data_IF_391174235746
#
_entry.id   IF_391174235746
#
_cell.length_a   1.000
_cell.length_b   1.000
_cell.length_c   1.000
_cell.angle_alpha   90.00
_cell.angle_beta   90.00
_cell.angle_gamma   90.00
#
_symmetry.space_group_name_H-M   'P 1'
#
loop_
_entity.id
_entity.type
_entity.pdbx_description
1 polymer ?
#
# COMPACT_ATOMS: atom_id res chain seq x y z
N UNK A 1 12.80 9.56 -25.64
CA UNK A 1 14.18 9.41 -25.49
C UNK A 1 14.51 7.72 -26.44
N UNK A 2 13.91 7.13 -26.57
CA UNK A 2 13.27 6.41 -27.60
C UNK A 2 13.65 5.90 -28.73
N UNK A 3 13.12 6.91 -29.05
CA UNK A 3 12.97 7.30 -30.82
C UNK A 3 14.49 8.01 -30.50
N UNK A 4 15.31 8.95 -29.63
CA UNK A 4 16.85 9.31 -29.96
C UNK A 4 17.66 8.40 -29.93
N UNK A 5 16.98 6.99 -29.41
CA UNK A 5 18.25 5.94 -29.49
C UNK A 5 17.96 4.89 -30.71
N UNK A 6 17.10 5.92 -31.95
CA UNK A 6 16.80 4.65 -32.81
C UNK A 6 16.29 3.22 -32.48
N UNK A 7 15.70 3.14 -31.08
CA UNK A 7 15.41 1.34 -31.11
C UNK A 7 14.25 1.12 -31.67
N UNK A 8 13.93 0.53 -32.07
CA UNK A 8 13.06 -0.54 -32.77
C UNK A 8 11.45 -0.76 -31.89
N UNK A 9 10.25 0.10 -32.08
CA UNK A 9 8.99 -0.08 -31.85
C UNK A 9 8.89 -1.57 -31.19
N UNK A 10 8.86 -2.76 -31.77
CA UNK A 10 8.60 -4.06 -30.98
C UNK A 10 9.16 -3.91 -30.21
N UNK A 11 10.29 -3.82 -30.11
CA UNK A 11 11.42 -4.12 -28.51
C UNK A 11 11.25 -3.61 -27.10
N UNK A 12 10.33 -2.41 -27.46
CA UNK A 12 9.83 -1.77 -26.19
C UNK A 12 8.33 -2.30 -25.81
N UNK A 13 7.80 -2.66 -26.70
CA UNK A 13 6.62 -3.01 -26.51
C UNK A 13 6.88 -4.39 -25.65
N UNK A 14 7.95 -5.13 -25.81
CA UNK A 14 8.47 -6.77 -25.58
C UNK A 14 9.09 -6.58 -24.23
N UNK A 15 10.23 -5.05 -24.24
CA UNK A 15 10.26 -4.73 -22.44
C UNK A 15 9.49 -4.31 -21.57
N UNK A 16 8.47 -3.54 -22.41
CA UNK A 16 7.27 -3.28 -21.20
C UNK A 16 6.78 -3.82 -20.95
N UNK A 17 6.26 -5.03 -21.67
CA UNK A 17 5.04 -6.13 -21.19
C UNK A 17 5.75 -7.18 -20.57
N UNK A 18 7.48 -7.38 -20.86
CA UNK A 18 8.47 -8.06 -19.53
C UNK A 18 8.79 -7.45 -18.24
N UNK A 19 8.85 -6.53 -18.30
CA UNK A 19 8.93 -5.54 -16.73
C UNK A 19 7.82 -5.56 -15.71
N UNK A 20 8.40 -6.70 -14.64
CA UNK A 20 7.30 -6.35 -13.27
C UNK A 20 7.46 -5.75 -12.83
N UNK A 21 8.30 -4.54 -13.02
CA UNK A 21 8.21 -3.37 -11.83
C UNK A 21 9.43 -3.56 -11.15
N UNK A 22 9.52 -2.52 -10.02
CA UNK A 22 11.03 -2.91 -9.24
C UNK A 22 10.31 -3.32 -7.92
N UNK A 23 11.18 -4.16 -6.96
CA UNK A 23 10.35 -4.53 -5.52
C UNK A 23 10.67 -3.42 -4.87
N UNK A 24 9.11 -3.33 -4.18
CA UNK A 24 9.24 -2.17 -2.88
C UNK A 24 8.62 -0.70 -3.52
N UNK A 25 8.54 -0.62 -4.96
CA UNK A 25 7.84 0.36 -5.88
C UNK A 25 6.40 0.05 -6.05
N UNK A 26 4.87 0.45 -5.82
CA UNK A 26 4.10 0.23 -6.39
C UNK A 26 4.08 -1.17 -6.67
N UNK A 27 4.44 -2.09 -5.93
CA UNK A 27 4.67 -3.39 -6.80
C UNK A 27 3.50 -4.10 -6.39
N UNK A 28 2.98 -4.89 -7.04
CA UNK A 28 1.28 -5.40 -6.75
C UNK A 28 1.86 -6.90 -6.50
N UNK A 29 0.96 -7.29 -5.24
CA UNK A 29 1.44 -8.77 -4.23
C UNK A 29 0.72 -9.93 -4.58
N UNK A 30 -0.55 -9.56 -4.92
CA UNK A 30 -2.06 -10.39 -4.97
C UNK A 30 -3.07 -9.71 -5.03
N UNK A 31 -3.72 -10.39 -5.29
CA UNK A 31 -5.35 -10.51 -4.76
C UNK A 31 -6.51 -11.26 -4.39
N UNK A 32 -7.04 -11.50 -3.44
CA UNK A 32 -8.03 -12.29 -2.93
C UNK A 32 -9.33 -11.90 -2.48
N UNK A 33 -10.53 -11.83 -2.47
CA UNK A 33 -11.73 -11.27 -2.03
C UNK A 33 -12.00 -9.91 -2.89
N UNK A 34 -11.77 -9.42 -4.02
CA UNK A 34 -11.60 -8.12 -4.69
C UNK A 34 -10.97 -7.29 -3.70
N UNK A 35 -9.65 -7.47 -2.90
CA UNK A 35 -8.51 -7.08 -1.85
C UNK A 35 -7.50 -6.94 -2.86
N UNK A 36 -6.82 -6.20 -3.65
CA UNK A 36 -5.38 -6.34 -4.07
C UNK A 36 -4.76 -5.58 -2.88
N UNK A 37 -3.49 -5.82 -3.00
CA UNK A 37 -2.08 -5.65 -1.94
C UNK A 37 -0.77 -4.73 -3.06
N UNK A 38 -0.80 -3.44 -2.42
CA UNK A 38 0.49 -3.08 -2.83
C UNK A 38 1.58 -2.22 -2.33
N UNK A 39 2.75 -2.56 -2.55
CA UNK A 39 4.06 -2.61 -1.43
C UNK A 39 4.47 -0.97 -2.43
N UNK A 40 4.60 -0.35 -1.80
CA UNK A 40 5.14 0.97 -2.08
C UNK A 40 6.25 1.29 -0.98
N UNK A 41 6.97 0.69 -0.10
CA UNK A 41 8.00 0.83 1.16
C UNK A 41 8.84 1.88 0.42
N UNK A 42 8.86 2.15 -0.89
CA UNK A 42 10.11 3.35 -1.41
C UNK A 42 9.54 4.77 -1.07
N UNK A 43 8.27 4.78 -0.80
CA UNK A 43 7.73 6.05 -0.65
C UNK A 43 8.27 6.68 0.87
N UNK A 44 9.63 7.28 1.00
CA UNK A 44 10.19 7.27 2.50
C UNK A 44 9.87 9.02 2.75
N UNK A 45 8.77 9.50 1.89
CA UNK A 45 8.01 10.96 1.56
C UNK A 45 6.97 10.85 1.52
N UNK A 46 6.30 12.37 1.35
CA UNK A 46 5.01 12.78 1.70
C UNK A 46 4.73 12.63 0.02
N UNK A 47 5.77 13.23 -0.39
CA UNK A 47 5.43 13.57 -2.24
C UNK A 47 5.42 12.18 -3.17
N UNK A 48 5.88 10.92 -2.53
CA UNK A 48 6.12 9.63 -3.33
C UNK A 48 4.64 9.28 -2.83
N UNK A 49 4.88 9.16 -1.42
CA UNK A 49 2.99 8.71 -1.35
C UNK A 49 2.03 9.33 -1.80
N UNK A 50 1.78 11.06 -2.51
CA UNK A 50 0.85 11.54 -2.53
C UNK A 50 0.41 10.64 -4.20
N UNK A 51 1.39 10.39 -4.50
CA UNK A 51 1.62 9.80 -6.21
C UNK A 51 0.87 8.85 -6.18
N UNK A 52 1.53 7.78 -4.98
CA UNK A 52 0.76 6.06 -4.66
C UNK A 52 -0.98 6.64 -4.48
N UNK A 53 -1.27 7.48 -3.64
CA UNK A 53 -2.88 7.62 -3.42
C UNK A 53 -3.35 8.20 -4.69
N UNK A 54 -3.04 8.90 -5.61
CA UNK A 54 -3.16 9.38 -6.78
C UNK A 54 -3.64 8.32 -7.96
N UNK A 55 -3.54 6.62 -7.45
CA UNK A 55 -3.34 5.59 -8.28
C UNK A 55 -4.16 4.78 -8.42
N UNK A 56 -5.27 4.76 -7.36
CA UNK A 56 -6.06 3.61 -6.91
C UNK A 56 -7.25 4.55 -6.47
N UNK A 57 -8.96 4.49 -7.02
CA UNK A 57 -10.10 4.63 -6.26
C UNK A 57 -10.14 4.65 -4.98
N UNK A 58 -10.03 3.24 -4.33
CA UNK A 58 -10.49 3.29 -3.24
C UNK A 58 -8.89 2.10 -2.45
N UNK A 59 -8.54 3.23 -1.07
CA UNK A 59 -7.20 3.19 -0.73
C UNK A 59 -7.57 2.93 1.11
N UNK A 60 -7.14 1.44 1.53
CA UNK A 60 -6.91 1.54 2.44
C UNK A 60 -5.03 1.63 3.37
N UNK A 61 -4.70 2.96 3.56
CA UNK A 61 -3.57 2.84 3.37
C UNK A 61 -2.64 3.24 4.95
N UNK A 62 -1.39 1.89 4.72
CA UNK A 62 -0.62 1.87 5.81
C UNK A 62 0.36 2.86 5.74
N UNK A 63 0.71 3.49 6.55
CA UNK A 63 1.24 4.87 6.67
C UNK A 63 2.23 5.11 7.94
N UNK A 64 2.84 6.02 8.22
CA UNK A 64 3.91 6.24 9.44
C UNK A 64 5.20 5.30 9.27
N UNK A 65 5.55 5.61 10.48
CA UNK A 65 7.39 5.32 10.79
C UNK A 65 7.81 6.30 11.31
N UNK A 66 9.12 7.08 10.58
CA UNK A 66 10.26 7.76 11.05
C UNK A 66 9.78 8.88 9.84
N UNK A 67 8.60 9.96 10.67
CA UNK A 67 7.97 11.06 9.81
C UNK A 67 9.09 12.15 10.06
N UNK A 68 9.64 12.97 8.79
CA UNK A 68 10.40 13.72 8.07
C UNK A 68 9.99 15.30 9.43
N UNK A 69 10.20 16.26 9.21
CA UNK A 69 10.21 17.43 10.11
C UNK A 69 8.75 18.14 9.06
N UNK A 70 8.38 18.05 8.09
CA UNK A 70 7.34 18.25 7.16
C UNK A 70 6.35 16.92 7.63
N UNK A 71 6.48 16.49 8.57
CA UNK A 71 5.18 15.39 8.31
C UNK A 71 4.97 14.38 7.29
N UNK A 72 3.97 14.37 7.30
CA UNK A 72 3.09 13.72 5.43
C UNK A 72 3.35 14.59 4.68
N UNK A 73 2.98 15.79 4.70
CA UNK A 73 4.24 16.65 2.93
C UNK A 73 2.72 16.74 2.24
N UNK A 74 3.23 16.31 1.24
CA UNK A 74 1.80 16.28 0.03
C UNK A 74 0.82 15.61 -0.11
N UNK A 75 1.14 14.35 0.77
CA UNK A 75 0.02 13.62 0.75
C UNK A 75 -1.00 13.59 1.59
N UNK A 76 -0.84 14.49 2.56
CA UNK A 76 -2.13 14.85 3.59
C UNK A 76 -3.37 15.97 2.03
N UNK A 77 -2.31 16.19 0.74
CA UNK A 77 -3.23 16.79 0.21
C UNK A 77 -3.75 16.00 -1.17
N UNK A 78 -3.77 14.72 -0.97
CA UNK A 78 -3.86 13.25 -1.90
C UNK A 78 -4.69 12.44 -1.24
N UNK A 79 -5.68 12.56 -0.14
CA UNK A 79 -6.96 11.73 0.75
C UNK A 79 -7.95 11.61 0.27
N UNK A 80 -8.16 11.75 -0.87
CA UNK A 80 -9.45 11.79 -1.42
C UNK A 80 -10.48 10.47 -1.46
N UNK A 81 -8.92 9.47 -2.40
CA UNK A 81 -9.04 7.88 -2.03
C UNK A 81 -9.28 7.43 -0.97
N UNK A 82 -8.66 7.79 0.07
CA UNK A 82 -8.46 7.02 1.26
C UNK A 82 -9.33 6.91 1.90
N UNK A 83 -10.21 5.59 2.23
CA UNK A 83 -10.99 5.15 2.94
C UNK A 83 -10.52 5.23 4.48
N UNK A 84 -9.52 4.38 5.18
CA UNK A 84 -8.95 4.29 6.17
C UNK A 84 -7.45 4.47 6.18
N UNK A 85 -6.97 5.20 7.51
CA UNK A 85 -5.25 5.25 7.48
C UNK A 85 -5.21 4.13 8.93
N UNK A 86 -4.24 3.46 8.13
CA UNK A 86 -3.77 2.40 9.75
C UNK A 86 -1.88 2.58 9.55
N UNK A 87 -1.79 3.49 10.97
CA UNK A 87 -0.72 3.91 10.94
C UNK A 87 0.40 3.00 12.20
N UNK A 88 1.46 3.11 11.63
CA UNK A 88 2.42 2.18 12.00
C UNK A 88 3.52 3.10 12.79
N UNK A 89 4.44 2.35 13.71
CA UNK A 89 5.51 3.55 14.22
C UNK A 89 5.49 4.16 15.12
N UNK A 90 6.82 4.45 15.93
CA UNK A 90 7.08 5.50 16.92
C UNK A 90 6.48 6.30 17.26
N UNK A 91 6.26 7.28 15.67
CA UNK A 91 5.44 8.18 15.44
C UNK A 91 3.89 7.99 15.25
N UNK A 92 3.10 6.74 15.69
CA UNK A 92 1.90 6.72 15.11
C UNK A 92 1.22 8.12 15.83
N UNK A 93 0.99 8.41 17.36
CA UNK A 93 0.22 9.42 17.49
C UNK A 93 0.30 10.19 16.88
N UNK A 94 1.54 11.33 16.44
CA UNK A 94 1.84 12.05 15.84
C UNK A 94 0.82 11.97 14.29
N UNK A 95 1.01 10.80 13.80
CA UNK A 95 0.50 10.51 12.55
C UNK A 95 -1.01 10.68 12.50
N UNK A 96 -1.18 9.97 13.50
CA UNK A 96 -2.98 9.26 13.89
C UNK A 96 -3.62 11.41 13.80
N UNK A 97 -2.93 11.92 14.67
CA UNK A 97 -3.34 13.21 15.01
C UNK A 97 -3.84 14.22 13.78
N UNK A 98 -2.57 13.67 12.73
CA UNK A 98 -2.68 14.48 11.25
C UNK A 98 -3.77 14.03 10.92
N UNK A 99 -3.94 12.61 10.83
CA UNK A 99 -4.90 12.42 9.85
C UNK A 99 -6.35 11.74 10.49
N UNK A 100 -6.61 12.19 11.82
CA UNK A 100 -7.86 11.95 12.13
C UNK A 100 -9.08 13.07 11.68
N UNK A 101 -8.99 14.67 11.39
CA UNK A 101 -9.77 15.39 11.27
C UNK A 101 -10.57 14.81 9.45
N UNK A 102 -9.31 13.74 8.70
CA UNK A 102 -9.64 14.11 7.49
C UNK A 102 -9.99 12.54 6.90
N UNK A 103 -9.60 11.76 8.01
CA UNK A 103 -9.78 10.32 7.53
C UNK A 103 -10.26 9.50 8.79
N UNK A 104 -10.78 8.34 8.59
CA UNK A 104 -10.35 7.06 10.10
C UNK A 104 -9.32 7.21 9.71
N UNK A 105 -8.90 6.32 11.22
CA UNK A 105 -7.54 6.01 11.75
C UNK A 105 -7.70 5.02 12.33
N UNK A 106 -6.96 4.06 12.04
CA UNK A 106 -6.27 2.77 13.21
C UNK A 106 -5.05 3.20 13.97
N UNK A 107 -4.92 3.12 14.88
CA UNK A 107 -2.93 3.36 15.54
C UNK A 107 -2.58 1.52 15.76
N UNK A 108 -2.27 1.32 14.73
CA UNK A 108 -1.73 -0.21 14.64
C UNK A 108 -0.17 -0.77 15.48
N UNK A 109 0.55 0.40 15.46
CA UNK A 109 1.86 0.27 15.58
C UNK A 109 2.49 -0.45 14.55
N UNK A 110 2.58 -2.13 14.37
CA UNK A 110 3.20 -2.94 13.73
C UNK A 110 2.71 -2.66 12.54
N UNK A 111 3.92 -3.16 10.99
CA UNK A 111 3.13 -3.27 9.94
C UNK A 111 2.28 -5.04 9.85
N UNK A 112 2.23 -5.95 10.74
CA UNK A 112 1.41 -6.77 10.61
C UNK A 112 0.08 -6.71 11.20
N UNK A 113 0.30 -6.21 12.11
CA UNK A 113 -1.21 -5.39 12.53
C UNK A 113 -1.84 -4.76 11.78
N UNK A 114 -1.06 -3.63 10.90
CA UNK A 114 -1.93 -2.94 9.91
C UNK A 114 -2.49 -3.25 8.84
N UNK A 115 -1.79 -4.31 8.68
CA UNK A 115 -2.00 -5.00 7.44
C UNK A 115 -3.33 -6.00 7.74
N UNK A 116 -3.51 -6.85 8.64
CA UNK A 116 -4.38 -7.63 8.97
C UNK A 116 -5.52 -6.70 9.28
N UNK A 117 -5.31 -5.62 9.67
CA UNK A 117 -6.98 -4.59 10.45
C UNK A 117 -6.96 -4.79 9.12
N UNK A 118 -5.94 -3.82 8.26
CA UNK A 118 -6.87 -3.03 6.51
C UNK A 118 -7.35 -4.27 5.72
N UNK A 119 -6.89 -5.88 5.77
CA UNK A 119 -7.59 -6.68 5.31
C UNK A 119 -9.12 -7.20 5.77
N UNK A 120 -9.23 -7.04 6.88
CA UNK A 120 -10.61 -7.47 7.87
C UNK A 120 -11.58 -5.95 7.43
N UNK A 121 -11.39 -4.92 7.60
CA UNK A 121 -11.96 -3.93 7.34
C UNK A 121 -12.32 -3.79 5.84
N UNK A 122 -10.95 -3.92 4.80
CA UNK A 122 -11.32 -3.91 3.37
C UNK A 122 -12.32 -5.15 2.38
N UNK A 123 -12.17 -6.09 3.23
CA UNK A 123 -12.94 -7.47 2.72
C UNK A 123 -14.37 -7.36 3.10
N UNK A 124 -14.93 -6.66 4.43
CA UNK A 124 -15.91 -6.06 5.10
C UNK A 124 -16.34 -5.66 4.59
N UNK A 125 -15.76 -3.93 3.82
CA UNK A 125 -16.42 -3.07 3.11
C UNK A 125 -16.67 -3.36 1.43
N UNK A 126 -16.33 -4.72 1.34
CA UNK A 126 -15.96 -5.44 -0.26
C UNK A 126 -17.61 -5.90 -0.12
N UNK A 127 -18.19 -6.94 0.93
CA UNK A 127 -19.23 -7.50 1.13
C UNK A 127 -20.20 -6.54 1.00
N UNK A 128 -20.62 -5.34 1.09
CA UNK A 128 -21.89 -4.55 0.86
C UNK A 128 -21.67 -3.72 -0.21
N UNK A 129 -20.97 -3.67 -1.20
CA UNK A 129 -20.64 -3.35 -2.27
C UNK A 129 -21.04 -3.65 -3.39
N UNK A 130 -21.65 -2.84 -3.99
CA UNK A 130 -22.34 -3.11 -5.86
C UNK A 130 -21.48 -3.93 -6.32
N UNK A 131 -21.86 -5.14 -6.94
CA UNK A 131 -21.43 -5.97 -7.67
C UNK A 131 -20.63 -4.56 -9.19
N UNK A 132 -19.28 -4.70 -9.44
CA UNK A 132 -18.44 -4.06 -10.80
C UNK A 132 -18.10 -2.94 -10.02
N UNK A 133 -17.88 -2.49 -8.81
CA UNK A 133 -17.31 -1.56 -8.08
C UNK A 133 -15.26 -1.99 -7.86
N UNK A 134 -14.83 -1.30 -8.00
CA UNK A 134 -13.06 -1.21 -8.22
C UNK A 134 -13.11 -2.21 -7.29
N UNK A 135 -11.79 -2.34 -7.06
CA UNK A 135 -11.09 -3.64 -5.99
C UNK A 135 -10.55 -2.36 -4.56
N UNK A 136 -11.14 -3.29 -3.91
CA UNK A 136 -10.36 -2.20 -2.59
C UNK A 136 -8.43 -2.52 -2.60
N UNK A 137 -7.90 -1.63 -2.09
CA UNK A 137 -6.82 -1.60 -1.81
C UNK A 137 -5.71 -1.47 -1.06
N UNK A 138 -5.26 -2.60 -0.52
CA UNK A 138 -4.22 -2.11 1.02
C UNK A 138 -2.77 -1.59 0.17
N UNK A 139 -2.55 0.00 0.51
CA UNK A 139 -1.55 0.37 -0.08
C UNK A 139 -0.31 0.64 1.07
N UNK A 140 0.39 -0.15 0.95
CA UNK A 140 1.94 0.44 1.98
C UNK A 140 2.51 1.24 1.32
N UNK A 141 2.44 2.70 1.55
CA UNK A 141 3.17 3.98 1.20
C UNK A 141 3.11 4.59 2.33
N UNK A 142 4.61 4.38 3.32
CA UNK A 142 4.54 5.03 4.43
C UNK A 142 4.63 6.81 4.64
N UNK A 143 5.13 7.42 3.27
CA UNK A 143 5.23 8.51 3.41
C UNK A 143 6.52 9.02 4.57
N UNK A 144 6.98 8.03 4.87
CA UNK A 144 8.32 7.86 5.97
C UNK A 144 9.11 6.98 6.04
N UNK A 145 10.65 7.60 6.87
CA UNK A 145 11.94 6.46 6.63
C UNK A 145 11.53 5.57 7.91
N UNK A 146 12.19 3.83 7.64
CA UNK A 146 11.87 3.18 8.07
C UNK A 146 12.84 2.77 9.51
N UNK A 147 13.43 3.39 9.83
CA UNK A 147 14.75 2.96 10.89
C UNK A 147 14.03 3.22 12.11
N UNK A 148 12.90 2.94 12.91
CA UNK A 148 12.47 3.72 13.75
C UNK A 148 12.28 1.36 14.13
N UNK A 149 11.95 0.86 13.14
CA UNK A 149 11.12 -0.47 13.24
C UNK A 149 12.22 -1.45 12.30
N UNK A 150 12.66 -1.02 11.52
CA UNK A 150 13.25 -1.76 10.39
C UNK A 150 14.62 -1.16 9.66
N UNK A 151 15.43 -2.29 9.53
CA UNK A 151 16.91 -2.08 8.79
C UNK A 151 17.01 -0.83 7.82
N UNK A 152 15.88 -0.60 6.84
CA UNK A 152 15.86 -0.07 5.65
C UNK A 152 14.38 0.09 5.02
N UNK A 153 14.03 0.44 4.07
CA UNK A 153 12.41 -0.01 3.42
C UNK A 153 12.17 -0.82 2.74
N UNK A 154 13.44 -1.69 2.18
CA UNK A 154 13.43 -2.99 1.73
C UNK A 154 12.94 -4.15 2.88
N UNK A 155 13.94 -4.02 4.14
CA UNK A 155 13.42 -4.81 4.99
C UNK A 155 11.59 -4.83 5.19
N UNK A 156 11.23 -3.22 5.61
CA UNK A 156 9.70 -3.17 5.62
C UNK A 156 8.98 -3.71 4.88
N UNK A 157 9.11 -3.43 3.42
CA UNK A 157 8.78 -3.92 2.39
C UNK A 157 8.49 -5.72 2.54
N UNK A 158 9.56 -6.68 2.39
CA UNK A 158 9.47 -7.63 2.72
C UNK A 158 8.86 -8.03 3.86
N UNK A 159 8.88 -7.17 5.05
CA UNK A 159 8.04 -8.01 6.37
C UNK A 159 6.29 -7.91 5.55
N UNK A 160 6.24 -6.72 4.77
CA UNK A 160 4.55 -6.58 4.56
C UNK A 160 4.37 -7.90 3.74
N UNK A 161 5.61 -7.91 2.47
CA UNK A 161 5.60 -8.74 1.45
C UNK A 161 4.70 -10.56 2.31
N UNK A 162 5.65 -10.69 3.40
CA UNK A 162 5.34 -11.94 4.42
C UNK A 162 3.85 -12.04 4.77
N UNK A 163 3.31 -11.04 5.35
CA UNK A 163 2.16 -11.14 6.16
C UNK A 163 1.21 -10.77 4.96
N UNK A 164 1.14 -10.47 3.88
CA UNK A 164 0.32 -10.30 2.46
C UNK A 164 0.47 -12.08 2.08
N UNK A 165 1.57 -12.50 2.22
CA UNK A 165 1.81 -14.27 1.03
C UNK A 165 1.32 -14.91 2.59
N UNK A 166 0.86 -15.08 3.87
CA UNK A 166 0.18 -15.38 4.66
C UNK A 166 -1.36 -15.29 4.50
N UNK A 167 -1.58 -14.21 4.30
CA UNK A 167 -2.96 -13.81 4.20
C UNK A 167 -3.36 -14.36 2.70
N UNK A 168 -3.17 -14.42 1.83
CA UNK A 168 -3.42 -14.94 0.92
C UNK A 168 -3.00 -16.42 0.56
N UNK A 169 -2.26 -17.16 1.45
CA UNK A 169 -2.68 -19.06 2.08
C UNK A 169 -3.38 -19.13 2.18
N UNK A 170 -3.97 -18.44 3.30
CA UNK A 170 -5.44 -18.31 4.63
C UNK A 170 -6.25 -18.64 3.68
N UNK A 171 -6.59 -17.10 2.79
CA UNK A 171 -7.75 -17.45 1.98
C UNK A 171 -7.56 -18.68 1.26
N UNK A 172 -7.01 -18.60 0.39
CA UNK A 172 -7.15 -20.47 -0.30
C UNK A 172 -7.30 -21.35 0.40
N UNK A 173 -6.73 -21.72 1.74
CA UNK A 173 -7.14 -22.77 2.27
C UNK A 173 -8.50 -22.68 2.85
N UNK A 174 -8.79 -21.47 2.97
CA UNK A 174 -10.04 -21.53 3.14
C UNK A 174 -11.68 -21.89 2.26
N UNK A 175 -11.07 -21.33 0.71
CA UNK A 175 -11.75 -21.94 -0.22
C UNK A 175 -11.80 -23.18 -0.75
N UNK A 176 -10.71 -24.02 -0.12
CA UNK A 176 -10.46 -25.52 -0.63
C UNK A 176 -11.27 -26.33 0.53
N UNK A 177 -11.51 -25.84 1.63
CA UNK A 177 -12.18 -26.39 3.18
C UNK A 177 -13.41 -26.35 2.47
N UNK A 178 -14.10 -25.69 1.73
CA UNK A 178 -15.48 -25.05 1.56
C UNK A 178 -15.82 -25.95 -0.54
N UNK A 179 -15.33 -26.24 -0.67
CA UNK A 179 -15.32 -27.62 -1.56
C UNK A 179 -15.83 -28.73 -1.67
#
# INVERSE_FOLDING_TARGET
ICDALRLHIHAWDTALTSFHGLAHRMEWLGETNGVQFINDSKATNGMAAAKALASYPVIYWIVGAQMKNDGLGEAMQALDHVRYAFVIGDQAEACATMLTPHVAVDRCHTIENATRSAFAIAQKDQLVREEGTDSATILLSPAAASFDQFKNFEHRGDVFRDVVNSILSEARSEELAHV
#
